data_IF_953901030844
#
_entry.id   IF_953901030844
#
_cell.length_a   1.000
_cell.length_b   1.000
_cell.length_c   1.000
_cell.angle_alpha   90.00
_cell.angle_beta   90.00
_cell.angle_gamma   90.00
#
_symmetry.space_group_name_H-M   'P 1'
#
loop_
_entity.id
_entity.type
_entity.pdbx_description
1 polymer ?
#
# COMPACT_ATOMS: atom_id res chain seq x y z
N UNK A 1 5.14 -21.47 -51.84
CA UNK A 1 5.88 -20.39 -50.96
C UNK A 1 5.47 -19.06 -50.94
N UNK A 2 4.49 -18.40 -52.11
CA UNK A 2 4.00 -17.51 -51.69
C UNK A 2 2.81 -16.99 -50.56
N UNK A 3 2.20 -18.28 -50.82
CA UNK A 3 0.67 -18.62 -49.44
C UNK A 3 1.94 -18.81 -48.24
N UNK A 4 2.40 -19.14 -47.75
CA UNK A 4 3.02 -19.07 -46.41
C UNK A 4 3.39 -17.28 -46.23
N UNK A 5 4.52 -16.64 -47.57
CA UNK A 5 4.82 -15.57 -46.97
C UNK A 5 3.41 -14.39 -46.91
N UNK A 6 2.05 -14.81 -47.28
CA UNK A 6 1.20 -13.57 -47.19
C UNK A 6 0.26 -14.00 -45.82
N UNK A 7 0.08 -15.59 -45.43
CA UNK A 7 0.07 -15.33 -44.10
C UNK A 7 0.84 -15.30 -43.35
N UNK A 8 1.75 -15.35 -42.85
CA UNK A 8 2.93 -14.16 -41.81
C UNK A 8 2.91 -13.19 -41.76
N UNK A 9 2.78 -12.34 -42.69
CA UNK A 9 2.37 -10.96 -43.32
C UNK A 9 1.33 -10.39 -42.61
N UNK A 10 0.30 -11.27 -42.57
CA UNK A 10 -1.45 -10.84 -42.15
C UNK A 10 -1.42 -11.31 -40.57
N UNK A 11 -0.59 -12.18 -39.69
CA UNK A 11 -0.20 -12.32 -38.69
C UNK A 11 0.69 -11.63 -38.12
N UNK A 12 1.25 -10.83 -38.40
CA UNK A 12 2.47 -9.75 -38.27
C UNK A 12 1.20 -8.70 -38.04
N UNK A 13 0.51 -8.13 -38.90
CA UNK A 13 -0.24 -6.78 -38.89
C UNK A 13 -1.09 -6.91 -37.89
N UNK A 14 -1.74 -8.43 -37.39
CA UNK A 14 -2.69 -8.53 -36.57
C UNK A 14 -1.85 -8.23 -34.66
N UNK A 15 -0.94 -9.00 -35.07
CA UNK A 15 -0.08 -8.79 -33.67
C UNK A 15 0.48 -7.19 -33.31
N UNK A 16 0.58 -6.68 -34.21
CA UNK A 16 0.61 -5.34 -33.90
C UNK A 16 -0.28 -4.52 -33.87
N UNK A 17 -1.66 -4.96 -34.61
CA UNK A 17 -2.71 -3.68 -34.47
C UNK A 17 -3.18 -4.44 -32.73
N UNK A 18 -3.09 -5.24 -32.19
CA UNK A 18 -3.38 -6.19 -30.99
C UNK A 18 -2.47 -5.20 -29.76
N UNK A 19 -1.50 -5.20 -29.85
CA UNK A 19 -0.44 -4.28 -29.29
C UNK A 19 -0.57 -3.06 -29.17
N UNK A 20 -1.50 -2.65 -30.11
CA UNK A 20 -1.47 -0.83 -30.28
C UNK A 20 -3.06 -0.61 -29.70
N UNK A 21 -3.62 -1.59 -30.05
CA UNK A 21 -4.92 -1.26 -29.15
C UNK A 21 -5.23 -1.60 -27.78
N UNK A 22 -4.07 -2.62 -26.93
CA UNK A 22 -3.32 -2.59 -25.73
C UNK A 22 -2.96 -1.41 -25.16
N UNK A 23 -3.16 0.02 -25.50
CA UNK A 23 -2.59 1.37 -24.67
C UNK A 23 -2.78 1.39 -23.43
N UNK A 24 -1.36 1.10 -22.75
CA UNK A 24 -1.14 1.68 -21.39
C UNK A 24 -1.88 1.18 -20.58
N UNK A 25 -1.59 0.16 -19.74
CA UNK A 25 -1.64 0.55 -18.31
C UNK A 25 -1.60 1.69 -17.50
N UNK A 26 -2.57 2.45 -17.15
CA UNK A 26 -3.29 3.24 -16.14
C UNK A 26 -2.73 2.73 -15.01
N UNK A 27 -1.50 3.25 -14.50
CA UNK A 27 -1.24 3.31 -13.33
C UNK A 27 -1.87 4.67 -12.93
N UNK A 28 -2.74 3.56 -12.07
CA UNK A 28 -3.73 4.36 -11.34
C UNK A 28 -2.88 4.67 -10.16
N UNK A 29 -3.64 6.27 -9.60
CA UNK A 29 -2.83 6.57 -8.41
C UNK A 29 -2.51 5.68 -7.44
N UNK A 30 -1.66 5.26 -6.89
CA UNK A 30 -1.64 4.36 -5.87
C UNK A 30 -2.23 4.91 -4.70
N UNK A 31 -3.03 4.07 -4.30
CA UNK A 31 -4.16 3.97 -3.23
C UNK A 31 -3.09 4.64 -2.07
N UNK A 32 -3.49 5.59 -0.87
CA UNK A 32 -2.52 6.33 0.16
C UNK A 32 -2.72 4.85 1.15
N UNK A 33 -2.02 4.38 1.60
CA UNK A 33 -1.80 3.17 2.60
C UNK A 33 -2.58 4.00 3.80
N UNK A 34 -4.15 3.10 4.37
CA UNK A 34 -4.11 3.63 5.60
C UNK A 34 -3.31 3.31 6.72
N UNK A 35 -2.34 4.68 7.13
CA UNK A 35 -1.88 4.69 8.21
C UNK A 35 -2.34 4.87 9.21
N UNK A 36 -2.45 4.16 10.27
CA UNK A 36 -3.31 4.51 12.09
C UNK A 36 -2.02 4.68 12.83
N UNK A 37 -2.13 5.74 13.32
CA UNK A 37 -0.80 6.13 14.11
C UNK A 37 -1.50 6.18 15.47
N UNK A 38 -0.82 5.10 16.24
CA UNK A 38 -0.67 4.68 17.38
C UNK A 38 -1.49 5.27 18.21
N UNK A 39 -2.25 5.15 19.10
CA UNK A 39 -2.54 6.33 20.19
C UNK A 39 -1.20 6.33 21.17
N UNK A 40 -1.15 7.14 21.66
CA UNK A 40 0.19 7.15 22.57
C UNK A 40 -0.14 6.60 24.47
N UNK A 41 0.53 6.16 24.29
CA UNK A 41 0.74 5.47 25.71
C UNK A 41 0.38 6.23 27.01
N UNK A 42 -0.80 5.99 27.64
CA UNK A 42 -0.91 7.23 28.46
C UNK A 42 -1.05 6.27 29.93
N UNK A 43 -0.34 5.06 29.87
CA UNK A 43 -0.99 4.26 30.85
C UNK A 43 0.38 4.39 32.06
N UNK A 44 0.91 5.05 31.89
CA UNK A 44 2.00 5.25 33.02
C UNK A 44 2.18 7.41 32.92
N UNK A 45 2.12 7.79 34.25
CA UNK A 45 1.86 9.61 34.46
C UNK A 45 2.68 9.35 35.85
N UNK A 46 3.35 10.29 35.91
CA UNK A 46 4.24 10.58 36.98
C UNK A 46 3.92 11.69 37.48
N UNK A 47 3.75 12.36 38.68
CA UNK A 47 3.69 13.69 39.77
C UNK A 47 4.19 14.24 40.85
N UNK A 48 5.20 14.74 40.72
CA UNK A 48 6.14 15.28 41.90
C UNK A 48 5.11 16.02 42.95
N UNK A 49 5.21 15.42 44.27
CA UNK A 49 4.66 16.19 44.85
C UNK A 49 5.54 16.65 46.44
N UNK A 50 6.05 17.19 46.50
CA UNK A 50 7.46 17.92 47.37
C UNK A 50 8.36 17.10 47.06
N UNK A 51 8.52 16.18 48.30
CA UNK A 51 9.92 15.30 48.26
C UNK A 51 9.22 13.73 47.94
N UNK A 52 8.59 13.44 46.89
CA UNK A 52 7.72 12.62 46.72
C UNK A 52 7.38 12.29 45.02
N UNK A 53 7.48 11.47 44.53
CA UNK A 53 7.40 10.98 43.32
C UNK A 53 6.22 9.68 43.31
N UNK A 54 5.22 10.43 42.28
CA UNK A 54 3.93 9.69 42.53
C UNK A 54 3.62 8.91 41.23
N UNK A 55 3.63 7.84 40.89
CA UNK A 55 3.85 6.88 39.75
C UNK A 55 2.40 6.24 39.63
N UNK A 56 1.52 6.46 38.73
CA UNK A 56 0.48 6.05 38.35
C UNK A 56 0.09 5.15 37.12
N UNK A 57 -0.30 4.22 37.13
CA UNK A 57 0.39 3.18 36.11
C UNK A 57 -1.60 2.51 36.16
N UNK A 58 -2.30 2.83 34.48
CA UNK A 58 -3.41 1.92 34.62
C UNK A 58 -3.20 0.66 33.68
N UNK A 59 -4.22 0.13 33.91
CA UNK A 59 -4.51 -1.11 32.91
C UNK A 59 -4.60 -0.98 31.96
N UNK A 60 -3.62 -1.19 30.29
CA UNK A 60 -3.89 -0.60 29.00
C UNK A 60 -5.17 -1.83 28.71
N UNK A 61 -5.76 -0.70 28.32
CA UNK A 61 -7.11 -1.28 27.53
C UNK A 61 -7.01 -1.95 26.53
N UNK A 62 -6.09 -1.59 25.35
CA UNK A 62 -5.54 -2.29 23.99
C UNK A 62 -3.81 -1.95 23.66
N UNK A 63 -3.36 -3.33 23.72
CA UNK A 63 -1.86 -3.44 23.30
C UNK A 63 -1.46 -4.21 21.96
N UNK A 64 -2.30 -3.34 20.91
CA UNK A 64 -2.76 -4.66 19.94
C UNK A 64 -2.39 -3.60 18.46
N UNK A 65 -1.41 -2.59 18.38
CA UNK A 65 -0.72 -1.26 17.19
C UNK A 65 0.07 -2.49 17.15
N UNK A 66 0.54 -3.94 16.23
CA UNK A 66 1.24 -4.67 15.64
C UNK A 66 1.35 -4.22 14.07
#
# INVERSE_FOLDING_TARGET
MATRLCMHAGIVVLLFAIVFETGCAKIADPQPPDIRIPKPASDLSVQQLSDYVILSVSKPIQNTDG
#
